data_IF_798090014090
#
_entry.id   IF_798090014090
#
_cell.length_a   1.000
_cell.length_b   1.000
_cell.length_c   1.000
_cell.angle_alpha   90.00
_cell.angle_beta   90.00
_cell.angle_gamma   90.00
#
_symmetry.space_group_name_H-M   'P 1'
#
loop_
_entity.id
_entity.type
_entity.pdbx_description
1 polymer ?
#
# COMPACT_ATOMS: atom_id res chain seq x y z
N UNK A 1 13.09 2.69 -11.79
CA UNK A 1 12.50 1.98 -11.16
C UNK A 1 12.76 0.97 -12.98
N UNK A 2 12.05 2.13 -14.01
CA UNK A 2 12.02 1.50 -15.29
C UNK A 2 13.00 1.88 -15.70
N UNK A 3 14.10 2.43 -15.85
CA UNK A 3 15.12 1.93 -16.67
C UNK A 3 14.89 0.62 -17.34
N UNK A 4 15.16 -0.56 -16.20
CA UNK A 4 15.42 -1.91 -17.57
C UNK A 4 14.57 -1.67 -18.55
N UNK A 5 13.65 -0.93 -19.05
CA UNK A 5 12.76 -1.54 -19.44
C UNK A 5 13.32 -0.92 -21.62
N UNK A 6 15.07 -0.85 -21.35
CA UNK A 6 15.58 -0.73 -22.65
C UNK A 6 15.98 -1.82 -22.51
N UNK A 7 15.86 -2.96 -22.01
CA UNK A 7 16.28 -4.22 -22.20
C UNK A 7 15.26 -4.71 -23.85
N UNK A 8 16.30 -5.40 -24.49
CA UNK A 8 16.18 -5.28 -25.98
C UNK A 8 14.62 -6.08 -26.06
N UNK A 9 14.53 -7.23 -25.17
CA UNK A 9 13.30 -8.43 -25.43
C UNK A 9 12.56 -7.53 -24.56
N UNK A 10 12.31 -6.47 -23.72
CA UNK A 10 11.27 -5.28 -23.10
C UNK A 10 10.46 -4.38 -24.74
N UNK A 11 11.84 -4.12 -25.07
CA UNK A 11 11.61 -2.98 -26.46
C UNK A 11 10.87 -4.20 -27.70
N UNK A 12 11.25 -5.00 -27.63
CA UNK A 12 10.85 -6.02 -29.08
C UNK A 12 9.32 -6.41 -28.70
N UNK A 13 9.11 -7.01 -27.50
CA UNK A 13 8.39 -7.53 -27.59
C UNK A 13 7.00 -7.05 -26.94
N UNK A 14 7.22 -5.90 -26.03
CA UNK A 14 6.43 -5.11 -25.38
C UNK A 14 6.38 -3.89 -26.30
N UNK A 15 7.36 -3.03 -26.64
CA UNK A 15 7.13 -1.84 -27.01
C UNK A 15 6.87 -1.92 -28.67
N UNK A 16 7.00 -2.80 -29.63
CA UNK A 16 7.06 -3.24 -30.66
C UNK A 16 8.07 -2.18 -31.57
N UNK A 17 9.05 -2.01 -30.95
CA UNK A 17 10.60 -1.16 -31.31
C UNK A 17 11.08 -1.27 -31.85
N UNK A 18 11.28 -1.10 -32.92
CA UNK A 18 11.90 -2.25 -34.47
C UNK A 18 13.60 -1.26 -34.16
N UNK A 19 13.85 -0.47 -33.68
CA UNK A 19 15.66 -0.26 -33.60
C UNK A 19 15.83 -1.18 -32.98
N UNK A 20 15.60 -2.43 -32.30
CA UNK A 20 15.99 -3.21 -31.37
C UNK A 20 16.24 -4.83 -32.43
N UNK A 21 15.85 -4.62 -33.38
CA UNK A 21 15.27 -5.46 -34.15
C UNK A 21 16.59 -6.41 -34.72
N UNK A 22 18.10 -5.93 -34.53
CA UNK A 22 19.23 -6.86 -34.93
C UNK A 22 19.92 -7.71 -33.43
N UNK A 23 19.12 -6.99 -32.28
CA UNK A 23 19.83 -7.54 -31.22
C UNK A 23 19.44 -9.04 -30.35
N UNK A 24 19.90 -9.82 -30.26
CA UNK A 24 18.85 -10.83 -29.74
C UNK A 24 18.90 -11.06 -27.89
N UNK A 25 17.49 -11.00 -27.75
CA UNK A 25 17.04 -11.33 -26.64
C UNK A 25 17.66 -11.93 -25.91
N UNK A 26 18.29 -12.03 -24.48
CA UNK A 26 18.51 -12.86 -23.58
C UNK A 26 17.55 -13.75 -23.25
N UNK A 27 16.89 -14.56 -23.71
CA UNK A 27 16.04 -15.62 -23.27
C UNK A 27 15.54 -15.50 -21.69
N UNK A 28 16.83 -15.62 -21.04
CA UNK A 28 16.56 -16.06 -19.60
C UNK A 28 16.47 -14.72 -18.71
N UNK A 29 17.11 -13.37 -19.29
CA UNK A 29 16.33 -12.31 -18.85
C UNK A 29 14.87 -11.87 -19.41
N UNK A 30 14.38 -12.70 -20.96
CA UNK A 30 13.76 -12.44 -20.96
C UNK A 30 12.89 -10.72 -21.29
N UNK A 31 11.90 -10.70 -21.17
CA UNK A 31 11.10 -9.35 -20.81
C UNK A 31 11.10 -8.54 -19.64
N UNK A 32 11.88 -9.27 -18.38
CA UNK A 32 11.74 -8.92 -17.24
C UNK A 32 12.95 -7.50 -16.89
N UNK A 33 12.40 -6.55 -16.56
CA UNK A 33 12.54 -5.13 -16.84
C UNK A 33 12.87 -4.62 -15.26
N UNK A 34 11.81 -5.07 -14.48
CA UNK A 34 11.84 -4.74 -12.59
C UNK A 34 13.04 -5.61 -12.57
N UNK A 35 13.79 -6.79 -12.76
CA UNK A 35 15.48 -6.94 -11.94
C UNK A 35 16.38 -6.02 -12.80
N UNK A 36 16.45 -5.77 -13.84
CA UNK A 36 17.49 -5.20 -14.79
C UNK A 36 17.55 -3.64 -14.21
N UNK A 37 16.36 -2.95 -13.84
CA UNK A 37 16.43 -1.82 -13.21
C UNK A 37 16.92 -1.96 -11.85
N UNK A 38 16.96 -2.88 -11.31
CA UNK A 38 17.48 -2.52 -9.88
C UNK A 38 19.07 -2.83 -9.96
N UNK A 39 19.33 -3.69 -10.91
CA UNK A 39 21.12 -3.65 -11.39
C UNK A 39 21.59 -2.38 -11.94
N UNK A 40 20.99 -1.82 -12.74
CA UNK A 40 20.89 -0.42 -12.94
C UNK A 40 21.32 0.48 -11.63
N UNK A 41 20.05 0.42 -11.07
CA UNK A 41 20.01 1.15 -9.96
C UNK A 41 21.52 0.89 -8.62
N UNK A 42 21.64 -0.30 -8.59
CA UNK A 42 23.02 -0.17 -7.78
C UNK A 42 24.39 0.18 -8.62
N UNK A 43 24.36 -0.43 -9.97
CA UNK A 43 25.29 -0.28 -10.79
C UNK A 43 25.76 1.61 -10.39
N UNK A 44 24.66 2.28 -10.51
CA UNK A 44 25.04 3.83 -10.65
C UNK A 44 25.28 4.19 -8.63
N UNK A 45 24.24 3.81 -7.77
CA UNK A 45 24.80 4.23 -6.40
C UNK A 45 25.50 3.99 -5.74
N UNK A 46 26.45 2.64 -5.90
CA UNK A 46 27.33 1.85 -5.25
C UNK A 46 28.66 2.74 -6.08
N UNK A 47 28.96 3.36 -6.98
CA UNK A 47 29.67 4.17 -7.44
C UNK A 47 29.50 5.74 -7.03
N UNK A 48 28.46 6.15 -6.82
CA UNK A 48 27.94 7.19 -5.93
C UNK A 48 28.59 7.19 -4.92
N UNK A 49 28.23 6.24 -3.80
CA UNK A 49 28.76 6.31 -2.55
C UNK A 49 30.27 6.28 -2.25
N UNK A 50 31.04 5.31 -3.35
CA UNK A 50 32.36 5.45 -3.55
C UNK A 50 32.74 6.34 -3.85
N UNK A 51 32.22 7.10 -4.65
CA UNK A 51 32.46 8.61 -4.57
C UNK A 51 32.57 9.58 -3.68
N UNK A 52 31.30 9.08 -3.17
CA UNK A 52 30.90 10.28 -1.74
C UNK A 52 32.36 9.62 -0.83
N UNK A 53 32.97 8.86 -0.77
CA UNK A 53 33.94 8.38 0.31
C UNK A 53 34.99 8.89 -0.08
N UNK A 54 35.37 8.50 -1.25
CA UNK A 54 36.77 9.29 -1.68
C UNK A 54 36.78 10.82 -1.91
N UNK A 55 35.56 11.56 -1.97
CA UNK A 55 35.93 13.31 -1.99
C UNK A 55 35.47 13.23 -0.35
N UNK A 56 35.42 12.65 0.51
CA UNK A 56 35.48 12.77 2.00
C UNK A 56 34.17 13.50 2.72
N UNK A 57 33.33 13.05 1.69
CA UNK A 57 31.63 13.75 2.43
C UNK A 57 31.23 12.79 2.86
N UNK A 58 31.57 11.64 2.81
CA UNK A 58 31.36 10.88 4.09
C UNK A 58 31.93 9.97 5.08
N UNK A 59 32.10 9.48 6.01
CA UNK A 59 33.14 8.02 6.47
C UNK A 59 32.27 6.83 6.28
N UNK A 60 33.40 6.20 6.19
CA UNK A 60 33.25 4.69 5.81
C UNK A 60 31.99 3.93 6.58
N UNK A 61 31.97 4.40 7.98
CA UNK A 61 30.77 4.31 8.66
C UNK A 61 29.32 4.37 8.44
N UNK A 62 29.24 5.92 7.59
CA UNK A 62 27.82 6.21 7.06
C UNK A 62 28.05 5.12 5.68
N UNK A 63 28.51 5.08 5.19
CA UNK A 63 28.90 4.47 4.30
C UNK A 63 28.11 3.02 3.86
N UNK A 64 28.39 2.33 4.72
CA UNK A 64 27.54 1.25 5.19
C UNK A 64 25.93 1.40 5.45
N UNK A 65 25.62 2.37 6.12
CA UNK A 65 24.11 2.22 6.52
C UNK A 65 23.60 2.88 5.15
N UNK A 66 24.39 4.13 4.59
CA UNK A 66 23.84 3.79 3.06
C UNK A 66 23.32 3.09 1.86
N UNK A 67 24.67 2.38 1.78
CA UNK A 67 24.62 0.66 1.13
C UNK A 67 23.24 -0.11 1.70
N UNK A 68 22.80 -0.12 3.13
CA UNK A 68 22.31 -1.22 3.35
C UNK A 68 20.97 -0.23 2.47
N UNK A 69 20.43 0.99 2.83
CA UNK A 69 19.51 1.56 2.09
C UNK A 69 19.60 1.06 0.41
N UNK A 70 20.49 1.49 0.20
CA UNK A 70 20.36 0.95 -1.50
C UNK A 70 20.18 -0.47 -2.00
N UNK A 71 20.75 -1.57 -0.90
CA UNK A 71 20.21 -2.35 -1.34
C UNK A 71 18.73 -2.78 -0.81
N UNK A 72 18.52 -2.10 -0.22
CA UNK A 72 16.57 -2.49 0.34
C UNK A 72 16.01 -1.44 -0.82
N UNK A 73 15.85 -0.34 -1.70
CA UNK A 73 15.66 0.15 -2.24
C UNK A 73 15.59 -0.83 -4.21
N UNK A 74 16.76 -0.93 -3.88
CA UNK A 74 17.21 -1.93 -5.25
C UNK A 74 16.37 -3.34 -5.27
N UNK A 75 15.94 -3.88 -4.01
CA UNK A 75 14.90 -4.43 -3.86
C UNK A 75 13.74 -4.52 -4.16
N UNK A 76 13.26 -3.50 -3.52
CA UNK A 76 12.03 -2.62 -3.74
C UNK A 76 11.82 -2.33 -5.61
N UNK A 77 12.88 -1.82 -5.97
CA UNK A 77 12.61 -2.31 -7.84
C UNK A 77 12.31 -3.37 -8.37
N UNK A 78 13.19 -4.24 -7.43
CA UNK A 78 13.57 -5.27 -8.00
C UNK A 78 11.54 -6.15 -8.44
N UNK A 79 10.96 -5.85 -7.34
CA UNK A 79 9.67 -6.13 -6.82
C UNK A 79 8.48 -5.17 -7.54
N UNK A 80 8.42 -4.46 -8.05
CA UNK A 80 7.62 -3.82 -8.07
C UNK A 80 6.07 -4.20 -9.30
N UNK A 81 6.40 -5.34 -10.01
CA UNK A 81 5.55 -5.89 -10.52
C UNK A 81 5.19 -7.11 -9.96
N UNK A 82 5.25 -7.64 -8.91
CA UNK A 82 5.07 -8.55 -8.06
C UNK A 82 5.06 -8.73 -6.62
N UNK A 83 5.22 -9.22 -6.06
CA UNK A 83 5.11 -9.37 -4.39
C UNK A 83 6.45 -8.99 -3.83
N UNK A 84 6.25 -8.80 -2.56
CA UNK A 84 7.55 -8.95 -1.76
C UNK A 84 8.18 -10.43 -0.78
N UNK A 85 9.03 -10.97 -1.73
CA UNK A 85 9.60 -12.14 -1.53
C UNK A 85 10.64 -12.06 -0.06
N UNK A 86 11.34 -12.95 0.24
CA UNK A 86 12.37 -12.98 1.22
C UNK A 86 13.70 -12.48 0.22
N UNK A 87 13.93 -11.60 0.70
CA UNK A 87 15.25 -10.75 0.68
C UNK A 87 16.35 -11.55 0.16
N UNK A 88 16.42 -12.91 0.51
CA UNK A 88 17.66 -14.05 -0.13
C UNK A 88 17.29 -14.73 -0.95
N UNK A 89 15.99 -14.62 -1.88
CA UNK A 89 15.51 -14.63 -3.61
C UNK A 89 16.19 -13.81 -4.02
N UNK A 90 16.25 -12.56 -3.38
CA UNK A 90 16.86 -11.77 -4.45
C UNK A 90 18.51 -11.57 -4.38
N UNK A 91 19.06 -11.54 -3.50
CA UNK A 91 20.48 -11.90 -3.56
C UNK A 91 20.54 -12.83 -4.18
N UNK A 92 20.10 -13.84 -4.40
CA UNK A 92 20.57 -15.10 -5.51
C UNK A 92 20.02 -14.71 -6.92
N UNK A 93 19.17 -14.18 -7.13
CA UNK A 93 18.71 -13.61 -8.55
C UNK A 93 19.79 -12.83 -8.87
N UNK A 94 20.20 -11.54 -8.18
CA UNK A 94 21.24 -10.88 -8.26
C UNK A 94 22.80 -11.60 -8.92
N UNK A 95 23.37 -12.72 -7.91
CA UNK A 95 24.62 -13.09 -7.49
C UNK A 95 24.68 -14.55 -8.54
N UNK A 96 23.72 -15.05 -9.06
CA UNK A 96 23.18 -16.57 -9.59
C UNK A 96 23.82 -17.15 -8.34
N UNK A 97 23.12 -18.44 -8.49
CA UNK A 97 23.53 -19.69 -8.18
C UNK A 97 24.43 -20.36 -9.14
N UNK A 98 26.08 -20.84 -8.58
CA UNK A 98 26.94 -21.50 -8.70
C UNK A 98 27.20 -22.10 -10.17
N UNK A 99 26.20 -21.75 -11.28
CA UNK A 99 26.17 -21.71 -12.65
C UNK A 99 26.14 -20.52 -13.42
N UNK A 100 26.64 -20.07 -13.93
CA UNK A 100 27.27 -19.09 -14.71
C UNK A 100 26.34 -18.51 -15.86
N UNK A 101 25.17 -19.97 -15.85
CA UNK A 101 24.38 -19.62 -16.90
C UNK A 101 23.28 -18.71 -16.45
N UNK A 102 23.08 -18.86 -15.25
CA UNK A 102 21.71 -18.08 -14.56
C UNK A 102 22.08 -16.74 -13.69
N UNK A 103 23.07 -16.28 -14.39
CA UNK A 103 24.08 -14.97 -13.36
C UNK A 103 23.24 -13.35 -13.88
N UNK A 104 22.06 -13.04 -13.81
CA UNK A 104 21.46 -11.97 -14.22
C UNK A 104 22.04 -10.49 -14.31
N UNK A 105 23.05 -10.63 -12.92
CA UNK A 105 24.19 -9.38 -13.28
C UNK A 105 25.04 -9.56 -14.51
N UNK A 106 25.48 -10.42 -14.26
CA UNK A 106 26.97 -10.62 -15.77
C UNK A 106 26.20 -10.41 -16.81
N UNK A 107 24.66 -11.05 -17.26
CA UNK A 107 23.79 -11.33 -18.19
C UNK A 107 23.79 -9.60 -18.63
N UNK A 108 22.90 -8.64 -17.76
CA UNK A 108 22.95 -7.67 -17.92
C UNK A 108 24.12 -6.40 -17.92
N UNK A 109 25.57 -6.90 -17.42
CA UNK A 109 26.55 -5.95 -18.25
C UNK A 109 27.22 -6.79 -19.41
N UNK A 110 27.27 -8.04 -19.89
CA UNK A 110 27.51 -8.43 -21.50
C UNK A 110 26.66 -7.49 -22.30
N UNK A 111 24.53 -7.56 -21.79
CA UNK A 111 24.10 -6.34 -22.68
C UNK A 111 24.36 -5.15 -22.20
N UNK A 112 24.83 -4.50 -21.64
CA UNK A 112 25.87 -3.34 -21.47
C UNK A 112 26.34 -2.71 -23.00
N UNK A 113 27.48 -3.63 -22.80
CA UNK A 113 28.73 -3.58 -23.92
C UNK A 113 27.93 -3.60 -25.04
N UNK A 114 26.96 -5.27 -25.55
CA UNK A 114 27.04 -4.93 -27.09
C UNK A 114 25.65 -3.92 -26.82
N UNK A 115 24.85 -3.24 -26.23
CA UNK A 115 23.96 -2.11 -26.11
C UNK A 115 24.74 -1.00 -26.76
N UNK A 116 25.85 -0.42 -26.37
CA UNK A 116 26.56 0.35 -26.10
C UNK A 116 26.26 1.49 -24.58
N UNK A 117 25.99 0.58 -23.96
CA UNK A 117 25.11 1.53 -22.69
C UNK A 117 26.54 1.37 -21.65
N UNK A 118 27.09 2.58 -21.28
CA UNK A 118 28.18 2.83 -20.83
C UNK A 118 27.85 2.66 -19.35
N UNK A 119 28.32 1.22 -18.67
CA UNK A 119 28.04 0.89 -17.23
C UNK A 119 28.66 1.80 -16.49
N UNK A 120 28.37 2.28 -15.12
CA UNK A 120 29.07 2.97 -14.15
C UNK A 120 30.32 1.90 -13.61
N UNK A 121 29.96 1.24 -13.59
CA UNK A 121 30.67 0.07 -12.34
C UNK A 121 31.30 -1.03 -13.72
N UNK A 122 32.59 -1.21 -13.20
CA UNK A 122 32.98 -2.84 -13.82
C UNK A 122 31.86 -4.30 -13.84
N UNK A 123 32.06 -4.54 -14.02
CA UNK A 123 31.43 -6.21 -13.59
C UNK A 123 31.69 -6.54 -12.89
N UNK A 124 33.04 -7.34 -12.90
CA UNK A 124 34.27 -7.29 -11.63
C UNK A 124 33.60 -6.60 -9.90
N UNK A 125 33.58 -5.14 -10.15
CA UNK A 125 32.97 -4.33 -8.80
C UNK A 125 31.51 -4.72 -8.93
N UNK A 126 31.00 -4.33 -9.43
CA UNK A 126 29.13 -4.87 -9.19
C UNK A 126 29.27 -6.37 -8.20
N UNK A 127 30.08 -7.17 -8.74
CA UNK A 127 29.82 -8.38 -8.64
C UNK A 127 30.81 -9.00 -7.04
N UNK A 128 31.78 -8.24 -7.20
CA UNK A 128 32.52 -8.23 -5.44
C UNK A 128 31.58 -7.11 -4.45
N UNK A 129 30.75 -6.36 -4.82
CA UNK A 129 29.66 -5.64 -3.83
C UNK A 129 28.80 -6.74 -3.29
N UNK A 130 27.95 -7.35 -4.64
CA UNK A 130 26.85 -8.53 -4.34
C UNK A 130 27.55 -9.71 -3.59
N UNK A 131 28.39 -10.37 -3.96
CA UNK A 131 29.00 -11.16 -2.69
C UNK A 131 29.43 -11.15 -1.72
N UNK A 132 30.03 -9.54 -1.35
CA UNK A 132 30.35 -8.89 -0.05
C UNK A 132 28.75 -8.83 0.50
N UNK A 133 27.65 -7.99 -0.13
CA UNK A 133 26.41 -8.12 0.86
C UNK A 133 25.72 -9.48 0.92
N UNK A 134 25.98 -10.68 0.02
CA UNK A 134 25.50 -11.86 0.39
C UNK A 134 26.04 -12.18 1.53
N UNK A 135 27.42 -12.11 1.99
CA UNK A 135 28.09 -12.75 3.14
C UNK A 135 27.99 -11.95 4.63
N UNK A 136 27.89 -10.54 4.34
CA UNK A 136 27.33 -9.88 5.34
C UNK A 136 26.09 -9.34 5.47
N UNK A 137 25.00 -10.39 4.87
CA UNK A 137 23.83 -10.08 4.87
C UNK A 137 22.64 -10.03 6.02
N UNK A 138 23.47 -11.06 7.07
CA UNK A 138 22.98 -11.54 7.92
C UNK A 138 23.61 -10.23 9.40
N UNK A 139 24.85 -9.41 8.96
CA UNK A 139 25.15 -8.32 9.84
C UNK A 139 23.94 -7.16 9.73
N UNK A 140 23.67 -6.93 8.20
CA UNK A 140 23.07 -6.03 7.84
C UNK A 140 21.33 -6.04 8.43
N UNK A 141 21.21 -7.11 8.50
CA UNK A 141 19.95 -6.98 8.77
C UNK A 141 19.88 -7.33 10.25
N UNK A 142 20.59 -7.16 11.27
CA UNK A 142 21.63 -7.19 12.26
C UNK A 142 21.34 -5.60 12.69
N UNK A 143 21.81 -4.93 12.05
CA UNK A 143 21.82 -3.41 12.28
C UNK A 143 20.81 -3.07 11.73
N UNK A 144 19.79 -3.56 10.86
CA UNK A 144 18.63 -2.75 10.35
C UNK A 144 17.48 -3.19 11.79
N UNK A 145 17.82 -4.02 12.08
CA UNK A 145 16.62 -4.69 12.99
C UNK A 145 17.34 -4.62 14.69
N UNK A 146 18.24 -4.46 14.82
CA UNK A 146 18.92 -4.63 16.16
C UNK A 146 18.21 -3.60 17.47
N UNK A 147 18.27 -4.57 18.53
CA UNK A 147 17.81 -4.55 20.06
C UNK A 147 16.27 -4.02 19.99
N UNK A 148 15.14 -4.39 19.21
CA UNK A 148 13.91 -4.67 19.86
C UNK A 148 12.94 -4.99 18.77
N UNK A 149 11.72 -5.82 18.76
CA UNK A 149 10.72 -6.24 17.84
C UNK A 149 9.97 -4.56 17.37
N UNK A 150 9.96 -3.55 17.97
CA UNK A 150 9.78 -2.85 17.37
C UNK A 150 10.42 -2.17 16.24
N UNK A 151 11.56 -2.01 16.40
CA UNK A 151 12.36 -1.64 15.00
C UNK A 151 12.37 -2.31 13.64
N UNK A 152 11.95 -4.03 13.96
CA UNK A 152 11.91 -4.66 13.18
C UNK A 152 10.50 -4.59 12.17
N UNK A 153 9.06 -4.05 13.34
CA UNK A 153 8.01 -3.80 12.41
C UNK A 153 8.04 -2.65 11.84
N UNK A 154 8.58 -1.15 12.24
CA UNK A 154 9.16 -0.17 11.50
C UNK A 154 9.28 0.06 10.34
N UNK A 155 11.27 -1.30 10.33
CA UNK A 155 11.30 -1.49 8.97
C UNK A 155 10.74 -2.10 8.00
N UNK A 156 9.92 -2.91 8.51
CA UNK A 156 9.30 -3.58 7.83
C UNK A 156 7.67 -3.02 7.03
N UNK A 157 7.21 -1.80 7.83
CA UNK A 157 6.10 -0.60 7.67
C UNK A 157 6.60 -0.02 6.72
N UNK A 158 8.16 0.28 6.83
CA UNK A 158 8.64 1.34 6.07
C UNK A 158 9.20 0.90 4.59
N UNK A 159 9.72 -0.54 4.55
CA UNK A 159 9.82 -1.54 3.53
C UNK A 159 8.31 -1.28 2.32
N UNK A 160 7.27 -1.71 3.40
CA UNK A 160 5.72 -1.95 2.48
C UNK A 160 5.25 -0.40 1.97
N UNK A 161 5.61 0.70 2.92
CA UNK A 161 5.08 2.08 2.33
C UNK A 161 6.01 2.60 0.76
N UNK A 162 7.25 2.39 1.08
CA UNK A 162 7.96 2.34 -0.05
C UNK A 162 7.41 1.73 -1.59
N UNK A 163 7.54 0.18 -1.13
CA UNK A 163 6.91 0.06 -2.00
C UNK A 163 5.16 -0.14 -2.25
N UNK A 164 4.55 0.33 -1.83
CA UNK A 164 3.71 0.76 -2.07
C UNK A 164 3.51 2.12 -3.08
N UNK A 165 3.98 2.71 -2.34
CA UNK A 165 4.20 4.28 -3.31
C UNK A 165 4.93 4.21 -4.42
N UNK A 166 5.80 3.18 -4.41
CA UNK A 166 6.62 2.71 -5.99
C UNK A 166 5.66 2.43 -6.76
N UNK A 167 4.50 1.41 -6.59
CA UNK A 167 3.94 0.56 -7.30
C UNK A 167 2.62 1.57 -7.17
N UNK A 168 2.14 2.23 -6.26
CA UNK A 168 0.99 3.41 -7.10
C UNK A 168 1.45 4.23 -7.93
N UNK A 169 3.02 5.12 -7.60
CA UNK A 169 3.58 5.78 -9.00
C UNK A 169 3.18 5.38 -10.43
N UNK A 170 4.07 4.23 -10.66
CA UNK A 170 4.09 3.36 -11.83
C UNK A 170 3.08 3.22 -12.30
N UNK A 171 1.98 3.19 -11.21
CA UNK A 171 0.48 2.76 -12.47
C UNK A 171 -0.35 4.29 -12.23
N UNK A 172 0.05 5.05 -11.86
CA UNK A 172 -0.68 6.05 -11.87
C UNK A 172 -0.34 6.77 -13.41
N UNK A 173 1.36 6.79 -13.09
CA UNK A 173 2.27 7.47 -14.43
C UNK A 173 1.78 6.62 -15.76
N UNK A 174 1.60 5.11 -15.69
CA UNK A 174 1.01 4.49 -16.97
C UNK A 174 -0.44 4.68 -16.99
N UNK A 175 -1.21 5.19 -16.07
CA UNK A 175 -2.98 5.27 -16.60
C UNK A 175 -2.93 6.39 -17.03
N UNK A 176 -2.64 7.51 -16.96
CA UNK A 176 -2.42 8.49 -17.41
C UNK A 176 -1.62 9.02 -18.45
N UNK A 177 -0.58 8.64 -18.78
CA UNK A 177 -0.15 8.10 -20.45
C UNK A 177 -0.87 7.20 -21.27
N UNK A 178 -1.44 6.00 -21.14
CA UNK A 178 -2.33 5.50 -21.48
C UNK A 178 -3.86 6.48 -21.91
N UNK A 179 -4.25 7.15 -20.62
CA UNK A 179 -5.89 7.13 -20.99
C UNK A 179 -6.08 8.62 -21.35
N UNK A 180 -4.54 9.30 -21.17
CA UNK A 180 -4.17 11.15 -21.66
C UNK A 180 -5.09 12.07 -20.26
N UNK A 181 -5.66 11.25 -19.42
CA UNK A 181 -6.26 12.05 -17.86
C UNK A 181 -5.15 11.72 -16.73
N UNK A 182 -5.15 13.14 -16.17
CA UNK A 182 -4.51 13.64 -15.35
C UNK A 182 -5.44 12.92 -13.79
N UNK A 183 -4.35 12.35 -13.17
CA UNK A 183 -4.67 11.66 -11.69
C UNK A 183 -4.83 13.07 -10.52
N UNK A 184 -5.49 13.67 -10.34
CA UNK A 184 -5.49 14.58 -9.55
C UNK A 184 -6.38 14.34 -8.36
N UNK A 185 -7.03 13.24 -8.05
CA UNK A 185 -7.40 13.05 -6.48
C UNK A 185 -6.98 11.76 -6.38
N UNK A 186 -6.19 11.26 -6.96
CA UNK A 186 -5.67 9.75 -6.46
C UNK A 186 -6.22 9.18 -5.52
N UNK A 187 -7.55 8.63 -5.60
CA UNK A 187 -8.39 8.05 -4.86
C UNK A 187 -8.90 8.78 -3.68
N UNK A 188 -9.10 10.43 -3.43
CA UNK A 188 -9.01 11.01 -2.09
C UNK A 188 -10.49 11.21 -2.21
N UNK A 189 -11.50 11.11 -0.78
CA UNK A 189 -12.90 11.47 -0.67
C UNK A 189 -12.60 13.12 -0.50
N UNK A 190 -13.33 13.61 -1.56
CA UNK A 190 -13.15 14.95 -1.68
C UNK A 190 -15.29 15.71 -1.42
N UNK A 191 -15.60 15.13 -1.65
CA UNK A 191 -17.49 15.15 -1.20
C UNK A 191 -17.99 14.49 0.14
N UNK A 192 -17.00 14.28 1.16
CA UNK A 192 -17.32 14.15 2.42
C UNK A 192 -18.57 14.25 3.01
N UNK A 193 -18.88 15.89 2.86
CA UNK A 193 -20.21 16.47 2.79
C UNK A 193 -22.08 15.94 2.44
N UNK A 194 -21.12 15.76 0.81
CA UNK A 194 -22.29 14.77 -0.03
C UNK A 194 -22.65 13.37 0.93
N UNK A 195 -21.39 12.71 0.84
CA UNK A 195 -21.76 11.60 1.79
C UNK A 195 -22.01 11.54 2.93
N UNK A 196 -21.78 12.22 3.76
CA UNK A 196 -22.81 12.84 5.07
C UNK A 196 -23.79 12.94 4.99
N UNK A 197 -24.27 13.59 3.91
CA UNK A 197 -25.82 14.30 4.06
C UNK A 197 -26.17 12.89 3.06
N UNK A 198 -26.16 12.06 2.77
CA UNK A 198 -26.67 10.61 1.81
C UNK A 198 -26.84 9.54 3.47
N UNK A 199 -25.59 9.59 4.33
CA UNK A 199 -25.70 8.69 5.29
C UNK A 199 -26.65 8.97 6.33
N UNK A 200 -27.15 10.85 6.18
CA UNK A 200 -27.89 10.91 7.54
C UNK A 200 -29.46 11.05 6.79
N UNK A 201 -29.52 10.72 5.45
CA UNK A 201 -30.94 10.41 5.03
C UNK A 201 -31.17 8.43 5.05
N UNK A 202 -30.32 8.33 5.66
CA UNK A 202 -30.72 7.21 6.52
C UNK A 202 -31.70 6.46 7.48
N UNK A 203 -32.51 5.32 7.39
CA UNK A 203 -33.49 5.20 8.18
C UNK A 203 -33.13 5.20 9.86
N UNK A 204 -31.48 4.43 10.04
CA UNK A 204 -30.85 4.08 11.06
C UNK A 204 -30.90 5.49 11.56
N UNK A 205 -29.59 6.60 10.86
CA UNK A 205 -29.00 7.83 11.51
C UNK A 205 -30.60 8.87 11.54
N UNK A 206 -31.70 8.87 11.18
CA UNK A 206 -32.60 9.44 11.12
C UNK A 206 -33.38 9.03 12.82
N UNK A 207 -33.62 8.16 12.76
CA UNK A 207 -34.31 7.43 14.24
C UNK A 207 -33.08 7.73 15.14
N UNK A 208 -31.71 7.95 15.58
CA UNK A 208 -30.90 7.86 16.43
C UNK A 208 -30.80 9.58 16.44
N UNK A 209 -31.39 10.78 15.72
CA UNK A 209 -31.10 12.10 15.56
C UNK A 209 -32.45 12.81 16.35
N UNK A 210 -33.52 11.53 15.92
CA UNK A 210 -34.38 11.96 16.26
C UNK A 210 -34.93 11.82 17.89
N UNK A 211 -34.09 10.50 18.47
CA UNK A 211 -34.18 10.08 19.73
C UNK A 211 -33.26 11.04 20.40
N UNK A 212 -32.17 11.84 19.82
CA UNK A 212 -31.13 12.16 20.74
C UNK A 212 -31.78 13.65 20.82
N UNK A 213 -32.65 14.24 19.78
CA UNK A 213 -33.20 15.18 19.84
C UNK A 213 -33.94 15.45 21.12
N UNK A 214 -35.19 14.05 21.11
CA UNK A 214 -35.97 13.83 22.39
C UNK A 214 -35.65 13.36 23.61
N UNK A 215 -34.92 12.38 23.48
CA UNK A 215 -34.65 11.61 25.01
C UNK A 215 -33.23 11.77 25.34
N UNK A 216 -32.60 11.91 24.52
CA UNK A 216 -31.10 11.68 24.93
C UNK A 216 -30.59 12.83 25.92
N UNK A 217 -31.16 14.19 26.04
CA UNK A 217 -30.78 15.29 26.73
C UNK A 217 -31.59 14.72 28.42
N UNK A 218 -32.80 13.78 28.36
CA UNK A 218 -33.45 13.98 29.31
C UNK A 218 -32.97 12.67 30.21
N UNK A 219 -32.47 11.34 29.57
CA UNK A 219 -31.54 10.66 29.90
C UNK A 219 -30.03 11.06 30.84
N UNK A 220 -29.68 12.12 29.86
CA UNK A 220 -28.53 12.62 30.93
C UNK A 220 -28.51 13.45 31.91
N UNK A 221 -29.92 14.44 31.85
CA UNK A 221 -30.14 14.56 33.32
C UNK A 221 -31.00 13.61 34.10
N UNK A 222 -31.90 12.52 34.00
CA UNK A 222 -31.41 11.64 34.50
C UNK A 222 -30.75 10.91 35.43
N UNK A 223 -29.48 10.52 34.33
CA UNK A 223 -28.46 10.27 35.12
C UNK A 223 -27.72 10.65 35.72
N UNK A 224 -27.89 11.95 36.02
CA UNK A 224 -26.98 12.76 36.94
C UNK A 224 -27.53 12.62 38.50
N UNK A 225 -28.38 11.77 38.43
CA UNK A 225 -28.38 11.50 40.43
C UNK A 225 -28.31 9.96 40.70
N UNK A 226 -28.79 8.83 39.49
CA UNK A 226 -28.46 7.52 39.81
C UNK A 226 -27.38 7.04 39.20
N UNK A 227 -26.91 5.81 39.26
CA UNK A 227 -25.83 5.03 38.55
C UNK A 227 -26.36 4.56 37.44
N UNK A 228 -25.35 4.53 36.64
CA UNK A 228 -25.74 4.22 34.99
C UNK A 228 -26.49 3.32 34.64
N UNK A 229 -25.75 2.15 34.92
CA UNK A 229 -25.82 0.63 35.11
C UNK A 229 -27.45 0.53 36.12
N UNK A 230 -28.20 1.03 36.89
CA UNK A 230 -29.55 0.81 36.93
C UNK A 230 -30.52 1.82 35.78
N UNK A 231 -30.16 2.36 35.69
CA UNK A 231 -30.49 3.67 34.35
C UNK A 231 -30.79 2.81 33.15
N UNK A 232 -29.52 2.11 32.26
CA UNK A 232 -29.57 1.36 31.81
C UNK A 232 -30.70 0.07 31.53
N UNK A 233 -30.56 -0.69 32.70
CA UNK A 233 -31.37 -1.78 33.07
C UNK A 233 -33.23 -1.55 33.54
N UNK A 234 -33.28 -0.19 33.40
CA UNK A 234 -34.45 0.10 33.15
C UNK A 234 -34.99 0.89 32.01
N UNK A 235 -34.17 0.64 30.61
CA UNK A 235 -34.89 0.77 29.77
C UNK A 235 -35.27 -0.43 28.72
N UNK A 236 -36.47 -0.26 28.20
CA UNK A 236 -37.46 -1.11 27.60
C UNK A 236 -36.95 -1.04 26.26
N UNK A 237 -35.90 -2.19 25.32
CA UNK A 237 -35.73 -2.38 24.11
C UNK A 237 -34.14 -2.16 23.80
N UNK A 238 -34.12 -3.18 23.31
CA UNK A 238 -32.71 -3.42 22.57
C UNK A 238 -31.75 -2.39 21.55
N UNK A 239 -33.23 -1.89 20.88
CA UNK A 239 -32.59 -0.51 19.83
C UNK A 239 -32.01 0.43 20.76
N UNK A 240 -33.17 0.99 21.87
CA UNK A 240 -32.75 1.87 22.74
C UNK A 240 -31.44 1.82 22.90
N UNK A 241 -30.70 0.65 23.36
CA UNK A 241 -29.39 0.40 24.04
C UNK A 241 -28.59 0.58 22.89
N UNK A 242 -29.01 -0.08 21.99
CA UNK A 242 -27.88 0.87 20.73
C UNK A 242 -27.91 2.04 20.00
N UNK A 243 -29.01 2.67 20.63
CA UNK A 243 -28.98 4.12 20.38
C UNK A 243 -28.25 4.87 21.36
N UNK A 244 -28.11 4.48 22.67
CA UNK A 244 -27.08 5.30 23.60
C UNK A 244 -25.88 4.76 23.17
N UNK A 245 -25.75 3.56 22.96
CA UNK A 245 -24.04 3.23 22.59
C UNK A 245 -23.80 3.86 21.25
N UNK A 246 -24.32 4.23 19.94
CA UNK A 246 -24.13 5.14 19.45
C UNK A 246 -23.95 6.22 19.63
N UNK A 247 -25.02 7.21 20.28
CA UNK A 247 -24.57 8.59 20.46
C UNK A 247 -23.28 8.68 21.83
N UNK A 248 -23.32 7.79 22.99
CA UNK A 248 -22.00 7.60 23.42
C UNK A 248 -20.56 7.52 22.98
N UNK A 249 -20.68 6.43 21.98
CA UNK A 249 -19.14 6.38 21.25
C UNK A 249 -19.11 7.64 20.30
N UNK A 250 -19.74 8.07 19.77
CA UNK A 250 -19.93 9.01 19.05
C UNK A 250 -19.49 10.49 19.96
N UNK A 251 -20.16 11.29 20.93
CA UNK A 251 -19.10 11.99 21.89
C UNK A 251 -17.84 11.47 22.05
N UNK A 252 -17.36 10.32 22.94
CA UNK A 252 -16.22 10.13 23.04
C UNK A 252 -15.03 10.05 22.37
N UNK A 253 -15.21 9.60 20.85
CA UNK A 253 -14.46 9.86 19.95
C UNK A 253 -14.31 11.63 19.72
N UNK A 254 -15.50 12.24 19.19
CA UNK A 254 -15.22 14.17 19.67
C UNK A 254 -14.34 14.45 20.41
N UNK A 255 -14.42 13.93 21.47
CA UNK A 255 -13.69 14.49 22.87
C UNK A 255 -12.58 13.78 23.02
N UNK A 256 -11.85 13.16 21.72
CA UNK A 256 -10.43 12.42 21.65
C UNK A 256 -10.03 12.85 20.39
N UNK A 257 -10.50 13.60 19.22
CA UNK A 257 -10.17 13.98 18.03
C UNK A 257 -8.56 13.79 18.06
N UNK A 258 -7.80 14.29 19.25
CA UNK A 258 -5.97 14.14 19.59
C UNK A 258 -5.79 13.17 19.51
N UNK A 259 -6.64 11.89 19.52
CA UNK A 259 -6.00 10.63 19.56
C UNK A 259 -5.93 9.50 18.25
N UNK A 260 -4.60 8.99 17.51
CA UNK A 260 -4.54 7.99 16.40
C UNK A 260 -5.27 7.11 16.52
N UNK A 261 -5.81 6.75 17.41
CA UNK A 261 -5.65 4.99 17.97
C UNK A 261 -7.28 4.72 19.06
N UNK A 262 -8.47 3.95 18.52
CA UNK A 262 -9.60 4.22 19.32
C UNK A 262 -9.88 2.43 19.16
N UNK A 263 -10.26 2.20 20.27
CA UNK A 263 -11.27 0.82 20.59
C UNK A 263 -12.61 0.59 20.48
N UNK A 264 -13.73 0.34 19.81
CA UNK A 264 -14.62 -0.06 20.04
C UNK A 264 -15.04 -1.30 20.11
N UNK A 265 -15.47 -1.23 21.28
CA UNK A 265 -16.15 -2.53 21.92
C UNK A 265 -17.26 -2.78 22.45
N UNK A 266 -18.23 -3.73 21.88
CA UNK A 266 -19.69 -3.87 21.88
C UNK A 266 -20.29 -5.42 22.17
N UNK A 267 -21.30 -5.95 22.46
CA UNK A 267 -21.77 -7.00 22.30
C UNK A 267 -22.21 -7.49 20.82
N UNK A 268 -22.26 -8.42 20.08
CA UNK A 268 -22.18 -9.05 19.35
C UNK A 268 -24.02 -8.39 18.84
N UNK A 269 -24.48 -7.82 17.90
CA UNK A 269 -25.62 -7.82 17.54
C UNK A 269 -25.97 -6.23 18.02
N UNK A 270 -24.64 -5.44 18.72
CA UNK A 270 -24.95 -3.86 18.91
C UNK A 270 -24.90 -2.96 17.95
N UNK A 271 -25.19 -3.46 16.87
CA UNK A 271 -24.72 -2.34 15.92
C UNK A 271 -23.44 -1.92 15.90
N UNK A 272 -22.13 -2.45 15.76
CA UNK A 272 -20.89 -2.01 15.39
C UNK A 272 -20.61 -1.60 14.03
N UNK A 273 -21.19 -2.45 13.26
CA UNK A 273 -20.79 -1.82 11.69
C UNK A 273 -21.37 -0.24 11.57
N UNK A 274 -22.74 -0.26 12.08
CA UNK A 274 -23.14 1.15 11.87
C UNK A 274 -22.44 2.09 12.50
N UNK A 275 -21.94 1.67 13.71
CA UNK A 275 -21.06 2.73 14.84
C UNK A 275 -19.75 2.67 14.04
N UNK A 276 -19.09 1.83 13.26
CA UNK A 276 -18.05 2.16 12.75
C UNK A 276 -17.94 3.38 11.86
N UNK A 277 -19.39 2.59 10.83
CA UNK A 277 -19.42 3.53 9.54
C UNK A 277 -19.53 5.02 10.42
N UNK A 278 -20.66 5.28 11.07
CA UNK A 278 -20.40 6.80 11.37
C UNK A 278 -18.99 7.61 12.33
N UNK A 279 -18.38 7.02 12.85
CA UNK A 279 -17.27 7.34 13.56
C UNK A 279 -16.03 7.66 12.35
N UNK A 280 -16.31 6.76 11.57
CA UNK A 280 -15.63 7.28 10.43
C UNK A 280 -15.35 8.57 9.88
N UNK A 281 -16.55 8.10 9.28
CA UNK A 281 -17.61 9.47 8.32
C UNK A 281 -17.32 11.24 9.16
N UNK A 282 -17.76 10.70 10.71
CA UNK A 282 -17.08 12.07 11.35
C UNK A 282 -15.72 12.69 11.65
N UNK A 283 -15.34 11.81 11.90
CA UNK A 283 -13.11 11.55 11.30
C UNK A 283 -12.60 12.22 10.57
N UNK A 284 -13.33 11.79 9.40
CA UNK A 284 -12.74 12.67 8.28
C UNK A 284 -13.68 13.68 7.67
N UNK A 285 -14.67 13.89 8.26
CA UNK A 285 -15.32 15.65 8.20
C UNK A 285 -14.51 16.04 9.04
N UNK A 286 -14.14 16.26 10.64
CA UNK A 286 -13.91 17.03 11.46
C UNK A 286 -11.76 17.06 10.85
N UNK A 287 -11.26 16.19 10.21
CA UNK A 287 -10.22 16.14 10.07
C UNK A 287 -9.86 16.58 8.32
N UNK A 288 -8.74 17.47 8.19
CA UNK A 288 -8.50 17.57 6.37
C UNK A 288 -7.45 16.83 6.39
N UNK A 289 -6.94 15.84 7.31
CA UNK A 289 -5.42 15.16 6.90
C UNK A 289 -6.39 13.68 6.67
N UNK A 290 -7.08 13.45 7.02
CA UNK A 290 -7.95 12.53 6.64
C UNK A 290 -9.01 12.18 5.13
N UNK A 291 -8.26 11.71 4.28
CA UNK A 291 -9.12 11.84 2.93
C UNK A 291 -9.49 9.86 2.28
N UNK A 292 -9.56 8.99 3.28
CA UNK A 292 -9.71 7.37 2.56
C UNK A 292 -10.10 6.93 4.05
N UNK A 293 -11.34 5.86 3.65
CA UNK A 293 -11.10 5.18 4.56
C UNK A 293 -10.86 3.57 4.15
N UNK A 294 -10.47 2.90 5.31
CA UNK A 294 -10.21 1.51 4.75
C UNK A 294 -10.57 0.62 5.51
N UNK A 295 -11.84 -0.25 5.36
CA UNK A 295 -12.36 -1.38 5.99
C UNK A 295 -11.30 -2.55 5.90
N UNK A 296 -10.84 -3.28 6.81
CA UNK A 296 -10.05 -4.19 7.01
C UNK A 296 -10.98 -5.86 7.58
N UNK A 297 -11.11 -6.61 7.15
CA UNK A 297 -11.58 -7.73 7.93
C UNK A 297 -10.66 -8.95 7.31
N UNK A 298 -10.78 -9.58 8.38
CA UNK A 298 -9.67 -11.09 8.58
C UNK A 298 -11.08 -11.88 7.56
N UNK A 299 -12.01 -12.04 7.19
CA UNK A 299 -12.54 -13.06 6.47
C UNK A 299 -13.69 -12.76 5.12
N UNK A 300 -13.78 -13.22 3.86
CA UNK A 300 -14.54 -12.35 2.82
C UNK A 300 -16.64 -12.37 3.29
N UNK A 301 -16.50 -12.85 4.30
CA UNK A 301 -18.04 -13.37 4.42
C UNK A 301 -18.46 -11.88 5.44
N UNK A 302 -16.97 -10.82 5.95
CA UNK A 302 -17.28 -9.77 6.64
C UNK A 302 -17.37 -8.83 5.78
N UNK A 303 -16.74 -8.73 4.57
CA UNK A 303 -16.20 -7.88 3.50
C UNK A 303 -17.75 -7.82 2.48
N UNK A 304 -18.36 -9.12 2.90
CA UNK A 304 -19.59 -9.35 1.89
C UNK A 304 -20.83 -8.43 2.38
N UNK A 305 -20.48 -9.30 3.79
CA UNK A 305 -21.77 -8.10 5.10
C UNK A 305 -21.69 -6.74 5.18
N UNK A 306 -20.27 -6.13 5.22
CA UNK A 306 -19.93 -4.90 5.07
C UNK A 306 -20.46 -3.83 3.81
N UNK A 307 -20.17 -4.76 2.55
CA UNK A 307 -20.43 -4.32 1.19
C UNK A 307 -22.11 -4.26 1.03
N UNK A 308 -22.72 -5.22 1.67
CA UNK A 308 -24.44 -4.83 1.71
C UNK A 308 -25.02 -3.98 2.56
N UNK A 309 -24.24 -3.68 3.84
CA UNK A 309 -24.51 -2.39 4.42
C UNK A 309 -24.38 -1.48 3.76
N UNK A 310 -23.26 -0.67 3.36
CA UNK A 310 -22.80 0.17 2.45
C UNK A 310 -24.04 0.49 1.02
N UNK A 311 -24.37 -0.49 0.41
CA UNK A 311 -25.18 -0.55 -0.71
C UNK A 311 -26.64 -0.49 -0.43
N UNK A 312 -26.84 -1.00 1.14
CA UNK A 312 -28.44 -0.15 1.79
C UNK A 312 -28.57 1.29 2.49
N UNK A 313 -27.09 1.50 2.41
CA UNK A 313 -26.88 2.95 2.82
C UNK A 313 -26.87 4.07 1.63
N UNK A 314 -26.09 3.54 0.81
CA UNK A 314 -25.79 4.40 -0.62
C UNK A 314 -26.13 3.98 -1.84
N UNK A 315 -26.58 2.90 -1.78
CA UNK A 315 -27.14 2.34 -3.22
C UNK A 315 -27.94 3.03 -4.57
N UNK A 316 -28.82 3.78 -3.94
CA UNK A 316 -29.61 4.77 -4.88
C UNK A 316 -28.44 6.03 -5.10
N UNK A 317 -27.21 5.97 -4.61
CA UNK A 317 -26.26 7.08 -4.87
C UNK A 317 -24.61 6.57 -5.63
N UNK A 318 -24.82 6.79 -6.79
CA UNK A 318 -24.18 6.21 -8.01
C UNK A 318 -22.70 6.85 -8.01
N UNK A 319 -22.68 8.22 -7.72
CA UNK A 319 -21.53 8.78 -7.16
C UNK A 319 -20.79 8.30 -6.23
N UNK A 320 -21.67 8.18 -5.23
CA UNK A 320 -20.65 7.59 -3.72
C UNK A 320 -20.36 5.82 -3.72
N UNK A 321 -21.08 5.07 -4.65
CA UNK A 321 -20.80 3.61 -4.59
C UNK A 321 -19.65 3.60 -5.94
N UNK A 322 -19.37 4.35 -6.74
CA UNK A 322 -18.52 4.31 -7.41
C UNK A 322 -16.92 4.46 -6.80
N UNK A 323 -17.36 5.26 -5.69
CA UNK A 323 -16.18 5.25 -4.95
C UNK A 323 -15.79 4.45 -3.88
N UNK A 324 -16.84 3.10 -4.08
CA UNK A 324 -16.14 1.65 -2.67
C UNK A 324 -15.29 1.02 -3.67
N UNK A 325 -14.29 0.75 -3.14
CA UNK A 325 -14.04 -0.29 -3.98
C UNK A 325 -13.30 -1.60 -3.00
N UNK A 326 -13.56 -3.04 -3.40
CA UNK A 326 -13.48 -4.38 -2.60
C UNK A 326 -12.51 -4.89 -3.54
N UNK A 327 -11.69 -5.34 -2.17
CA UNK A 327 -10.08 -5.99 -2.35
C UNK A 327 -10.81 -7.42 -1.98
N UNK A 328 -10.52 -8.30 -1.79
CA UNK A 328 -10.77 -9.75 -1.22
C UNK A 328 -9.96 -10.68 -2.36
N UNK A 329 -9.39 -11.85 -1.46
CA UNK A 329 -8.55 -12.90 -1.62
C UNK A 329 -9.29 -13.89 -3.23
N UNK A 330 -10.38 -13.66 -3.17
CA UNK A 330 -11.40 -14.43 -4.42
C UNK A 330 -11.08 -13.54 -5.77
N UNK A 331 -10.66 -12.12 -5.67
CA UNK A 331 -10.43 -11.33 -7.11
C UNK A 331 -9.09 -12.05 -7.18
N UNK A 332 -9.37 -12.79 -8.24
CA UNK A 332 -8.22 -13.71 -9.13
C UNK A 332 -6.88 -12.98 -9.46
N UNK A 333 -5.80 -13.31 -8.49
CA UNK A 333 -4.21 -12.91 -8.60
C UNK A 333 -3.53 -14.40 -8.77
N UNK A 334 -4.62 -15.01 -9.57
CA UNK A 334 -3.85 -16.35 -9.89
C UNK A 334 -3.02 -16.29 -11.19
N UNK A 335 -2.01 -16.78 -10.69
CA UNK A 335 -0.42 -16.95 -11.95
C UNK A 335 -0.99 -16.52 -13.20
N UNK A 336 -1.54 -14.89 -13.52
CA UNK A 336 -1.50 -13.86 -14.66
C UNK A 336 0.03 -13.78 -15.05
N UNK A 337 0.16 -13.81 -16.16
CA UNK A 337 1.55 -13.13 -16.49
C UNK A 337 1.37 -11.68 -16.47
N UNK A 338 2.33 -11.28 -16.35
CA UNK A 338 2.56 -9.53 -15.52
C UNK A 338 1.97 -8.67 -16.81
N UNK A 339 1.53 -9.18 -18.02
CA UNK A 339 0.29 -8.42 -19.04
C UNK A 339 -1.06 -8.34 -18.53
N UNK A 340 -1.66 -10.05 -18.01
CA UNK A 340 -2.68 -9.84 -17.81
C UNK A 340 -3.24 -9.56 -16.45
N UNK A 341 -2.06 -9.25 -15.15
CA UNK A 341 -2.18 -8.84 -13.99
C UNK A 341 -2.04 -7.00 -14.47
N UNK A 342 -1.51 -6.95 -15.21
CA UNK A 342 -1.75 -4.96 -15.46
C UNK A 342 -3.16 -4.52 -16.04
N UNK A 343 -3.74 -5.30 -17.16
CA UNK A 343 -5.02 -5.46 -17.54
C UNK A 343 -6.05 -5.60 -16.66
N UNK A 344 -5.95 -6.34 -16.04
CA UNK A 344 -7.18 -6.47 -14.98
C UNK A 344 -6.67 -5.92 -13.49
N UNK A 345 -5.82 -5.63 -13.35
CA UNK A 345 -5.48 -4.28 -12.48
C UNK A 345 -6.10 -2.87 -12.85
N UNK A 346 -5.66 -2.64 -14.04
CA UNK A 346 -6.19 -1.20 -14.89
C UNK A 346 -7.95 -1.31 -15.06
N UNK A 347 -8.40 -2.89 -15.37
CA UNK A 347 -9.77 -2.91 -15.42
C UNK A 347 -10.46 -2.56 -14.02
N UNK A 348 -10.00 -3.29 -13.06
CA UNK A 348 -10.49 -3.01 -11.49
C UNK A 348 -10.28 -1.12 -10.97
N UNK A 349 -9.74 -1.00 -12.09
CA UNK A 349 -9.22 0.60 -10.99
C UNK A 349 -9.71 1.52 -12.03
N UNK A 350 -10.02 0.75 -13.56
CA UNK A 350 -10.75 2.08 -13.90
C UNK A 350 -12.62 1.79 -14.18
N UNK A 351 -12.57 0.48 -13.62
CA UNK A 351 -14.06 0.19 -13.48
C UNK A 351 -14.40 1.38 -12.44
N UNK A 352 -13.97 1.40 -11.18
CA UNK A 352 -14.10 2.01 -10.00
C UNK A 352 -13.12 2.85 -9.61
N UNK A 353 -13.35 3.93 -10.02
CA UNK A 353 -12.26 5.02 -9.63
C UNK A 353 -12.06 5.36 -7.92
N UNK A 354 -11.14 4.86 -7.80
CA UNK A 354 -10.44 4.76 -6.20
C UNK A 354 -10.29 6.17 -5.85
#
# INVERSE_FOLDING_TARGET
HDLGKVNPAFQKKKMGNIWYKDMTPDNNIGSKHSIVSSIFYLDYYLDFIKRMIDEEKITKAESENIKDFAYMYSYIISRHHGGLTEFEKYLDELSGKSDDSDNLGKRTYDWYTESGINAVLSYDRYSENVFKLRRTYKEMNKRLTSDSDRKSVILYAWIRLLYSMLVAADYYATSEYMTGWEQNTFGNINNIDEIMSEYEKGLIPKCIREYEKTSYPIAYELFGGIDRNTAINGMKGINILRTEMFLDSENVLMNNTDKNIFYLEAPTGSGKSNMAMNLSFKLMKNSQDINKIFYIYPFNTLVEQNMNSLANVFGNNESVMSQIAVVNSITPYKDISDDELDKNYQRILLDRQF
#
